data_IF_268568362697
#
_entry.id   IF_268568362697
#
_cell.length_a   1.000
_cell.length_b   1.000
_cell.length_c   1.000
_cell.angle_alpha   90.00
_cell.angle_beta   90.00
_cell.angle_gamma   90.00
#
_symmetry.space_group_name_H-M   'P 1'
#
loop_
_entity.id
_entity.type
_entity.pdbx_description
1 polymer ?
#
# COMPACT_ATOMS: atom_id res chain seq x y z
N UNK A 1 5.55 31.18 8.36
CA UNK A 1 6.33 29.77 8.31
C UNK A 1 5.90 29.38 6.82
N UNK A 2 6.91 29.14 5.63
CA UNK A 2 6.34 28.49 4.76
C UNK A 2 5.63 26.82 5.27
N UNK A 3 4.97 26.22 4.64
CA UNK A 3 4.94 24.80 4.75
C UNK A 3 5.87 23.80 4.35
N UNK A 4 6.63 23.53 5.47
CA UNK A 4 7.36 22.67 5.48
C UNK A 4 7.68 21.83 4.48
N UNK A 5 8.14 21.66 3.69
CA UNK A 5 7.86 20.47 2.25
C UNK A 5 8.29 18.51 2.71
N UNK A 6 7.66 18.74 4.08
CA UNK A 6 8.16 17.02 4.05
C UNK A 6 7.33 16.29 3.13
N UNK A 7 8.19 16.29 2.23
CA UNK A 7 7.83 14.75 1.37
C UNK A 7 8.10 13.41 1.81
N UNK A 8 7.53 12.48 1.91
CA UNK A 8 7.87 11.06 1.25
C UNK A 8 8.49 10.53 0.11
N UNK A 9 9.42 10.07 0.07
CA UNK A 9 9.73 9.53 -1.51
C UNK A 9 10.15 7.94 -1.08
N UNK A 10 9.49 7.27 -2.34
CA UNK A 10 9.63 6.09 -2.49
C UNK A 10 10.96 5.70 -2.83
N UNK A 11 11.69 4.40 -2.19
CA UNK A 11 13.34 4.63 -3.40
C UNK A 11 13.89 2.97 -3.49
N UNK A 12 13.60 2.75 -4.41
CA UNK A 12 14.08 1.35 -5.12
C UNK A 12 14.96 1.20 -5.72
N UNK A 13 15.53 -0.07 -5.90
CA UNK A 13 16.70 -0.96 -6.31
C UNK A 13 18.18 -0.79 -5.56
N UNK A 14 17.77 -0.30 -3.84
CA UNK A 14 18.78 -0.55 -2.49
C UNK A 14 19.04 -2.17 -2.52
N UNK A 15 20.40 -2.35 -2.27
CA UNK A 15 20.37 -3.74 -2.19
C UNK A 15 19.99 -4.74 -1.29
N UNK A 16 19.78 -5.79 -1.25
CA UNK A 16 19.18 -6.72 -0.51
C UNK A 16 19.79 -7.07 0.77
N UNK A 17 20.87 -6.93 1.51
CA UNK A 17 21.67 -6.77 2.16
C UNK A 17 21.93 -6.26 3.28
N UNK A 18 21.48 -4.79 2.85
CA UNK A 18 21.04 -3.83 3.97
C UNK A 18 20.13 -3.91 4.62
N UNK A 19 20.48 -2.81 6.10
CA UNK A 19 19.45 -2.52 6.95
C UNK A 19 19.37 -1.63 6.83
N UNK A 20 18.60 -0.97 7.58
CA UNK A 20 18.09 0.99 7.26
C UNK A 20 19.31 2.30 7.63
N UNK A 21 20.27 1.72 8.37
CA UNK A 21 21.15 2.26 8.99
C UNK A 21 22.27 2.52 7.59
N UNK A 22 22.34 1.29 7.13
CA UNK A 22 22.64 1.09 5.60
C UNK A 22 22.51 2.30 4.53
N UNK A 23 20.79 1.79 4.29
CA UNK A 23 20.31 2.64 3.20
C UNK A 23 20.57 4.19 3.69
N UNK A 24 20.34 4.58 5.00
CA UNK A 24 20.46 6.24 5.07
C UNK A 24 22.45 6.27 5.08
N UNK A 25 22.96 5.45 5.29
CA UNK A 25 24.63 5.71 4.84
C UNK A 25 24.28 5.87 3.41
N UNK A 26 24.09 5.06 2.71
CA UNK A 26 24.07 4.73 1.41
C UNK A 26 23.28 6.25 0.41
N UNK A 27 22.22 6.39 1.38
CA UNK A 27 21.49 7.37 0.53
C UNK A 27 22.16 8.75 0.44
N UNK A 28 23.24 9.05 1.64
CA UNK A 28 23.67 10.37 1.94
C UNK A 28 25.05 10.22 1.33
N UNK A 29 25.88 9.50 1.46
CA UNK A 29 26.60 9.31 0.07
C UNK A 29 25.87 9.24 -1.86
N UNK A 30 25.67 8.99 -2.09
CA UNK A 30 24.30 9.08 -3.00
C UNK A 30 24.27 10.11 -3.47
N UNK A 31 23.27 11.10 -2.38
CA UNK A 31 23.86 12.30 -2.68
C UNK A 31 24.59 13.73 -2.38
N UNK A 32 25.59 13.00 -1.65
CA UNK A 32 26.69 13.89 -1.37
C UNK A 32 26.34 14.69 0.04
N UNK A 33 25.53 14.23 0.81
CA UNK A 33 24.94 15.20 1.97
C UNK A 33 25.70 15.39 3.41
N UNK A 34 26.85 14.63 3.15
CA UNK A 34 27.82 14.86 4.49
C UNK A 34 28.29 16.26 4.71
N UNK A 35 27.56 17.03 6.00
CA UNK A 35 27.81 17.82 6.66
C UNK A 35 26.46 18.69 6.04
N UNK A 36 26.13 18.21 5.06
CA UNK A 36 24.55 19.12 5.15
C UNK A 36 23.45 18.58 6.34
N UNK A 37 22.57 19.56 6.55
CA UNK A 37 21.44 19.35 6.93
C UNK A 37 20.20 18.56 6.58
N UNK A 38 20.74 18.15 5.40
CA UNK A 38 19.54 17.13 4.98
C UNK A 38 19.66 15.96 5.27
N UNK A 39 19.19 15.50 6.21
CA UNK A 39 19.66 14.00 7.03
C UNK A 39 18.18 13.33 6.34
N UNK A 40 18.64 11.85 5.24
CA UNK A 40 17.50 10.85 4.63
C UNK A 40 17.34 10.57 6.45
N UNK A 41 16.12 9.53 6.41
CA UNK A 41 15.57 8.76 7.44
C UNK A 41 14.70 7.85 6.91
N UNK A 42 14.61 6.59 7.03
CA UNK A 42 14.50 5.76 6.39
C UNK A 42 12.87 4.81 7.65
N UNK A 43 12.11 4.96 6.98
CA UNK A 43 10.65 4.89 8.01
C UNK A 43 10.21 3.25 7.61
N UNK A 44 10.79 2.96 6.62
CA UNK A 44 10.41 1.56 5.79
C UNK A 44 11.68 0.63 5.23
N UNK A 45 11.98 -0.54 4.82
CA UNK A 45 12.30 -1.33 4.18
C UNK A 45 12.04 -2.76 3.32
N UNK A 46 12.08 -3.37 2.90
CA UNK A 46 11.27 -4.29 2.39
C UNK A 46 11.99 -4.65 1.34
N UNK A 47 11.72 -6.19 1.10
CA UNK A 47 12.25 -6.86 -0.32
C UNK A 47 11.01 -6.06 -1.01
N UNK A 48 11.88 -5.68 -2.52
CA UNK A 48 11.06 -4.99 -3.37
C UNK A 48 9.96 -6.37 -4.20
N UNK A 49 9.15 -6.15 -4.16
CA UNK A 49 7.98 -7.12 -4.15
C UNK A 49 7.92 -7.50 -5.69
N UNK A 50 8.50 -6.96 -6.60
CA UNK A 50 9.18 -7.07 -7.95
C UNK A 50 10.01 -7.79 -8.58
N UNK A 51 10.84 -7.74 -7.96
CA UNK A 51 12.07 -8.19 -7.41
C UNK A 51 12.45 -10.03 -7.73
N UNK A 52 12.49 -10.85 -8.63
CA UNK A 52 12.33 -12.16 -8.60
C UNK A 52 13.50 -12.86 -8.89
N UNK A 53 15.20 -12.76 -9.55
CA UNK A 53 15.89 -12.64 -9.65
C UNK A 53 16.90 -12.86 -8.39
N UNK A 54 18.22 -13.79 -9.01
CA UNK A 54 19.47 -13.78 -7.83
C UNK A 54 19.89 -12.04 -7.18
N UNK A 55 19.42 -11.44 -7.49
CA UNK A 55 19.76 -9.72 -7.24
C UNK A 55 18.44 -8.71 -6.74
N UNK A 56 18.25 -9.58 -5.60
CA UNK A 56 17.26 -9.38 -5.06
C UNK A 56 17.49 -7.48 -4.49
N UNK A 57 16.32 -6.87 -4.84
CA UNK A 57 16.33 -5.64 -4.16
C UNK A 57 15.58 -4.98 -3.32
N UNK A 58 15.85 -4.01 -2.63
CA UNK A 58 14.88 -3.54 -1.32
C UNK A 58 14.32 -2.16 -1.75
N UNK A 59 13.15 -1.68 -1.37
CA UNK A 59 11.96 -0.75 -1.45
C UNK A 59 12.17 0.24 0.10
N UNK A 60 12.38 0.96 -0.27
CA UNK A 60 12.47 2.07 1.29
C UNK A 60 11.44 3.06 1.17
N UNK A 61 10.83 3.93 2.56
CA UNK A 61 10.27 4.98 2.16
C UNK A 61 10.85 5.91 3.04
N UNK A 62 11.24 6.65 2.63
CA UNK A 62 12.13 7.99 3.09
C UNK A 62 11.60 9.25 2.85
N UNK A 63 12.11 9.98 4.21
CA UNK A 63 11.84 11.57 4.27
C UNK A 63 13.36 12.26 4.37
N UNK A 64 13.54 13.23 3.85
CA UNK A 64 14.78 13.96 4.29
C UNK A 64 14.27 15.31 4.85
N UNK A 65 15.13 15.73 5.63
CA UNK A 65 14.96 17.13 6.75
C UNK A 65 14.69 18.03 5.62
N UNK A 66 15.38 18.18 4.43
CA UNK A 66 15.22 19.44 3.76
C UNK A 66 15.45 18.47 2.41
N UNK A 67 14.56 18.59 1.37
CA UNK A 67 14.47 18.10 -0.11
C UNK A 67 15.99 18.18 -0.46
N UNK A 68 16.39 16.90 -1.26
CA UNK A 68 17.94 17.14 -1.76
C UNK A 68 17.65 17.80 -2.89
N UNK A 69 18.52 18.73 -3.52
CA UNK A 69 18.63 19.60 -5.24
C UNK A 69 18.11 18.37 -6.07
N UNK A 70 18.60 17.47 -6.13
CA UNK A 70 18.28 16.49 -7.15
C UNK A 70 17.28 15.99 -7.06
N UNK A 71 16.08 16.21 -6.69
CA UNK A 71 14.72 15.67 -6.24
C UNK A 71 13.64 17.08 -6.02
N UNK A 72 13.96 18.32 -6.29
CA UNK A 72 12.96 19.18 -6.14
C UNK A 72 12.05 19.63 -7.49
N UNK A 73 12.68 19.01 -8.35
CA UNK A 73 12.07 19.12 -9.86
C UNK A 73 11.30 17.84 -10.53
N UNK A 74 10.16 17.62 -10.14
CA UNK A 74 9.31 16.12 -10.48
C UNK A 74 8.49 15.49 -9.49
N UNK A 75 8.16 14.27 -9.86
CA UNK A 75 7.98 13.10 -8.92
C UNK A 75 8.19 11.68 -9.12
N UNK A 76 9.37 11.82 -10.12
CA UNK A 76 9.87 10.48 -10.14
C UNK A 76 10.92 10.82 -10.79
N UNK A 77 12.23 10.24 -10.92
CA UNK A 77 14.26 10.18 -10.79
C UNK A 77 14.49 8.70 -10.33
N UNK A 78 15.77 8.83 -11.78
CA UNK A 78 16.40 7.61 -12.12
C UNK A 78 17.47 7.91 -11.72
N UNK A 79 18.43 7.55 -10.99
CA UNK A 79 20.37 7.83 -10.90
C UNK A 79 21.08 6.74 -10.77
N UNK A 80 22.10 6.34 -11.23
CA UNK A 80 22.73 5.55 -11.41
C UNK A 80 24.07 6.18 -10.61
N UNK A 81 25.05 5.68 -9.63
CA UNK A 81 25.79 6.08 -9.35
C UNK A 81 26.76 4.88 -8.46
N UNK A 82 27.78 4.60 -8.22
CA UNK A 82 29.18 3.92 -7.82
C UNK A 82 28.79 4.18 -6.06
N UNK A 83 28.54 3.85 -5.20
CA UNK A 83 28.33 4.02 -3.17
C UNK A 83 29.00 2.23 -2.75
N UNK A 84 29.20 2.84 -1.87
CA UNK A 84 29.79 1.66 -0.86
C UNK A 84 28.99 1.42 0.07
N UNK A 85 29.08 0.49 0.63
CA UNK A 85 28.19 0.04 1.65
C UNK A 85 28.38 -1.07 2.19
N UNK A 86 28.92 -0.98 4.03
CA UNK A 86 29.55 -2.27 4.64
C UNK A 86 30.89 -2.34 3.93
N UNK A 87 31.44 -1.90 3.12
CA UNK A 87 32.76 -1.58 2.33
C UNK A 87 32.91 -2.36 0.99
N UNK A 88 31.72 -2.68 0.30
CA UNK A 88 31.44 -3.34 -0.41
C UNK A 88 31.04 -2.26 -1.63
N UNK A 89 32.31 -2.36 -2.48
CA UNK A 89 31.49 -0.82 -3.91
C UNK A 89 30.50 -1.41 -5.00
N UNK A 90 29.58 -0.84 -5.01
CA UNK A 90 28.76 -1.69 -5.62
C UNK A 90 27.90 -0.19 -6.96
N UNK A 91 27.81 -0.83 -8.00
CA UNK A 91 27.34 0.38 -9.19
C UNK A 91 25.43 0.25 -9.06
N UNK A 92 25.30 0.86 -8.15
CA UNK A 92 23.87 1.40 -7.69
C UNK A 92 22.73 1.81 -8.73
N UNK A 93 22.09 1.43 -9.01
CA UNK A 93 20.67 2.15 -10.15
C UNK A 93 19.18 2.31 -8.91
N UNK A 94 19.28 3.76 -8.41
CA UNK A 94 17.85 3.89 -8.03
C UNK A 94 16.95 5.00 -8.71
N UNK A 95 15.57 4.53 -8.29
CA UNK A 95 14.39 5.25 -8.89
C UNK A 95 13.82 5.09 -7.30
N UNK A 96 13.43 6.61 -7.62
CA UNK A 96 12.77 7.07 -6.72
C UNK A 96 11.82 8.16 -6.90
N UNK A 97 10.50 7.83 -6.38
CA UNK A 97 9.30 8.64 -6.81
C UNK A 97 8.41 9.21 -5.59
N UNK A 98 7.65 9.78 -5.92
CA UNK A 98 6.79 10.27 -4.73
C UNK A 98 5.48 10.09 -5.47
N UNK A 99 5.33 8.65 -6.30
CA UNK A 99 3.93 8.44 -6.60
C UNK A 99 3.45 7.26 -6.26
N UNK A 100 4.03 6.34 -5.69
CA UNK A 100 4.15 5.17 -4.89
C UNK A 100 3.11 4.30 -6.04
N UNK A 101 3.59 3.97 -7.18
CA UNK A 101 2.79 3.43 -8.00
C UNK A 101 2.94 2.00 -8.01
N UNK A 102 2.42 1.07 -7.87
CA UNK A 102 2.77 -0.28 -7.36
C UNK A 102 2.88 -0.32 -6.24
N UNK A 103 3.29 -1.50 -5.95
CA UNK A 103 4.07 -2.19 -4.27
C UNK A 103 4.95 -1.06 -3.57
N UNK A 104 4.32 -0.85 -2.50
CA UNK A 104 5.26 -0.59 -1.63
C UNK A 104 5.38 -0.66 -0.21
N UNK A 105 6.82 -1.79 0.31
CA UNK A 105 6.72 -1.83 1.46
C UNK A 105 6.59 -0.26 2.97
N UNK A 106 5.45 -0.83 3.84
CA UNK A 106 5.77 -0.08 4.75
C UNK A 106 5.93 -0.24 6.07
N UNK A 107 6.68 -1.30 6.17
CA UNK A 107 7.50 -1.48 7.39
C UNK A 107 8.17 -2.25 7.22
N UNK A 108 9.36 -2.64 8.25
CA UNK A 108 10.49 -3.79 8.11
C UNK A 108 9.65 -4.85 8.88
N UNK A 109 9.97 -6.07 8.16
CA UNK A 109 10.08 -7.01 8.38
C UNK A 109 11.08 -7.83 8.65
N UNK A 110 11.64 -7.95 9.95
CA UNK A 110 12.73 -8.55 10.27
C UNK A 110 13.73 -10.19 9.77
N UNK A 111 12.64 -10.67 9.04
CA UNK A 111 12.95 -11.52 7.97
C UNK A 111 11.66 -11.42 6.72
N UNK A 112 11.89 -10.93 5.70
CA UNK A 112 11.44 -10.89 4.73
C UNK A 112 10.50 -11.85 3.96
N UNK A 113 10.84 -13.37 4.31
CA UNK A 113 10.79 -14.35 3.92
C UNK A 113 9.88 -14.98 4.76
N UNK A 114 9.82 -15.24 6.06
CA UNK A 114 9.10 -15.49 7.22
C UNK A 114 7.40 -14.70 7.75
N UNK A 115 7.54 -13.68 7.00
CA UNK A 115 5.97 -13.39 7.32
C UNK A 115 4.66 -14.20 7.20
N UNK A 116 4.01 -13.90 8.22
CA UNK A 116 2.82 -14.89 8.40
C UNK A 116 1.76 -14.45 7.25
N UNK A 117 1.54 -13.19 7.50
CA UNK A 117 0.45 -12.21 7.01
C UNK A 117 0.94 -11.51 6.27
N UNK A 118 0.32 -11.50 4.84
CA UNK A 118 0.15 -10.10 3.72
C UNK A 118 -1.03 -9.04 4.25
N UNK A 119 -0.84 -7.73 4.54
CA UNK A 119 -1.57 -6.53 4.42
C UNK A 119 -1.46 -5.89 3.64
N UNK A 120 -2.56 -5.54 2.65
CA UNK A 120 -2.40 -5.06 1.64
C UNK A 120 -3.75 -3.52 1.40
N UNK A 121 -2.74 -2.25 1.42
CA UNK A 121 -3.28 -1.01 1.88
C UNK A 121 -3.94 -0.42 -0.04
N UNK A 122 -4.81 -0.25 0.11
CA UNK A 122 -5.48 0.34 -0.92
C UNK A 122 -6.12 1.68 -1.03
N UNK A 123 -5.70 2.79 -1.70
CA UNK A 123 -6.44 4.05 -1.33
C UNK A 123 -7.75 3.94 -2.33
N UNK A 124 -8.16 5.15 -2.06
CA UNK A 124 -8.97 5.31 -3.12
C UNK A 124 -8.87 6.10 -4.48
N UNK A 125 -10.48 6.47 -5.12
CA UNK A 125 -9.95 7.04 -6.75
C UNK A 125 -9.56 8.61 -6.27
N UNK A 126 -8.86 8.70 -7.53
CA UNK A 126 -7.96 9.70 -7.62
C UNK A 126 -7.25 10.83 -6.78
N UNK A 127 -6.94 9.56 -5.67
CA UNK A 127 -6.05 9.71 -4.34
C UNK A 127 -4.87 9.11 -4.31
N UNK A 128 -3.93 10.20 -3.49
CA UNK A 128 -2.24 10.20 -3.21
C UNK A 128 -2.53 8.64 -3.12
N UNK A 129 -1.76 7.70 -3.18
CA UNK A 129 -1.78 6.42 -2.41
C UNK A 129 -0.92 6.37 -0.95
N UNK A 130 0.35 7.05 -1.12
CA UNK A 130 0.64 7.31 0.50
C UNK A 130 0.33 8.27 1.26
N UNK A 131 -0.56 9.68 0.88
CA UNK A 131 -0.79 10.85 1.42
C UNK A 131 -2.37 10.74 1.73
N UNK A 132 -3.37 9.80 1.64
CA UNK A 132 -4.67 8.73 1.54
C UNK A 132 -4.25 8.58 3.11
N UNK A 133 -3.25 7.89 3.46
CA UNK A 133 -3.67 7.73 5.27
C UNK A 133 -2.61 8.68 6.14
N UNK A 134 -2.04 9.72 5.61
CA UNK A 134 -0.79 10.49 5.77
C UNK A 134 -2.04 11.91 6.93
N UNK A 135 -1.48 11.81 8.35
CA UNK A 135 -2.24 12.78 8.39
C UNK A 135 -2.39 14.11 8.18
N UNK A 136 -3.52 15.09 7.86
CA UNK A 136 -3.44 16.65 7.29
C UNK A 136 -2.27 17.56 8.18
N UNK A 137 -1.58 18.12 7.08
CA UNK A 137 -0.98 19.30 7.78
C UNK A 137 0.49 18.46 8.35
N UNK A 138 0.61 17.25 8.66
CA UNK A 138 1.66 16.80 9.33
C UNK A 138 1.82 15.30 8.82
N UNK A 139 3.45 14.70 8.86
CA UNK A 139 4.06 13.57 8.51
C UNK A 139 3.87 12.43 9.12
N UNK A 140 3.37 12.26 10.22
CA UNK A 140 2.73 10.85 10.77
C UNK A 140 1.77 10.09 9.56
N UNK A 141 2.03 9.21 9.26
CA UNK A 141 1.26 8.11 8.46
C UNK A 141 1.02 7.01 9.15
N UNK A 142 0.00 6.08 9.68
CA UNK A 142 -0.18 5.82 10.89
C UNK A 142 0.38 4.12 10.62
N UNK A 143 -0.41 3.75 9.49
CA UNK A 143 0.60 2.89 8.90
C UNK A 143 1.74 2.17 8.59
N UNK A 144 2.43 3.33 8.83
CA UNK A 144 4.09 3.31 8.25
C UNK A 144 4.99 3.69 9.72
N UNK A 145 4.43 4.61 10.29
CA UNK A 145 5.09 5.37 11.38
C UNK A 145 4.49 5.03 12.79
N UNK A 146 3.48 3.88 13.24
CA UNK A 146 2.98 3.48 14.29
C UNK A 146 3.15 1.77 13.97
N UNK A 147 4.08 1.05 15.11
CA UNK A 147 3.77 -0.48 15.00
C UNK A 147 2.63 -0.78 15.74
N UNK A 148 2.31 -0.22 16.52
CA UNK A 148 1.45 -0.76 17.77
C UNK A 148 0.18 -1.70 17.10
N UNK A 149 -0.33 -1.11 15.64
CA UNK A 149 -1.72 -1.81 15.21
C UNK A 149 -1.12 -3.21 14.26
N UNK A 150 0.03 -3.24 14.03
CA UNK A 150 0.48 -4.66 13.45
C UNK A 150 0.82 -5.45 14.53
N UNK A 151 1.13 -6.85 13.93
CA UNK A 151 2.16 -8.20 14.52
C UNK A 151 3.21 -7.83 13.64
N UNK A 152 4.52 -8.16 14.71
CA UNK A 152 6.27 -8.65 13.82
C UNK A 152 5.75 -9.11 12.86
N UNK A 153 5.19 -10.24 12.62
CA UNK A 153 4.97 -11.13 11.46
C UNK A 153 3.89 -10.87 10.33
N UNK A 154 3.54 -9.30 9.99
CA UNK A 154 2.79 -8.93 8.89
C UNK A 154 3.67 -8.29 7.95
N UNK A 155 3.05 -8.30 7.21
CA UNK A 155 4.26 -7.46 5.70
C UNK A 155 3.02 -6.41 5.44
N UNK A 156 3.00 -5.90 5.10
CA UNK A 156 2.67 -4.31 5.00
C UNK A 156 2.94 -4.01 3.77
N UNK A 157 1.84 -3.62 2.68
CA UNK A 157 1.82 -3.05 1.46
C UNK A 157 0.81 -1.85 1.21
N UNK A 158 1.71 -0.95 0.24
CA UNK A 158 0.77 -0.05 -0.11
C UNK A 158 0.59 -0.37 -1.59
N UNK A 159 -0.40 -0.30 -2.03
CA UNK A 159 -0.93 -0.76 -3.53
C UNK A 159 -1.55 1.25 -4.22
N UNK A 160 -0.68 1.51 -5.13
CA UNK A 160 -0.89 2.22 -5.50
C UNK A 160 -1.26 1.89 -7.12
N UNK A 161 -2.62 3.01 -7.85
CA UNK A 161 -2.95 2.42 -9.13
C UNK A 161 -3.10 4.40 -10.04
N UNK A 162 -3.04 4.28 -10.84
CA UNK A 162 -3.39 5.28 -11.71
C UNK A 162 -4.88 5.44 -11.81
N UNK A 163 -5.65 6.43 -11.50
CA UNK A 163 -7.35 6.74 -11.62
C UNK A 163 -7.58 7.90 -11.51
N UNK A 164 -6.84 8.81 -12.73
CA UNK A 164 -7.06 10.33 -12.46
C UNK A 164 -8.71 10.15 -13.01
N UNK A 165 -9.18 11.27 -11.91
CA UNK A 165 -10.85 11.46 -12.35
C UNK A 165 -10.98 12.67 -13.79
N UNK A 166 -10.17 13.29 -14.13
CA UNK A 166 -10.44 14.94 -14.84
C UNK A 166 -9.17 14.54 -15.50
N UNK A 167 -9.42 15.14 -16.92
CA UNK A 167 -8.39 15.06 -17.85
C UNK A 167 -7.81 13.70 -18.50
N UNK A 168 -8.77 12.76 -18.31
CA UNK A 168 -8.17 11.57 -18.48
C UNK A 168 -8.13 11.23 -20.05
N UNK A 169 -6.99 10.57 -20.57
CA UNK A 169 -6.81 10.54 -21.95
C UNK A 169 -7.31 8.76 -21.84
N UNK A 170 -7.28 8.09 -21.30
CA UNK A 170 -7.54 6.60 -21.00
C UNK A 170 -8.07 6.43 -19.29
N UNK A 171 -8.94 5.45 -19.63
CA UNK A 171 -9.42 5.31 -17.79
C UNK A 171 -9.52 3.44 -17.80
N UNK A 172 -9.13 3.17 -16.29
CA UNK A 172 -9.38 2.01 -15.74
C UNK A 172 -10.35 1.66 -15.55
N UNK A 173 -11.24 0.52 -15.62
CA UNK A 173 -12.51 0.20 -14.69
C UNK A 173 -12.02 -0.51 -13.60
N UNK A 174 -12.88 -0.55 -12.63
CA UNK A 174 -12.59 -0.93 -11.16
C UNK A 174 -12.21 -2.59 -11.06
N UNK A 175 -12.69 -3.36 -12.41
CA UNK A 175 -12.73 -4.24 -12.41
C UNK A 175 -11.11 -4.51 -12.64
N UNK A 176 -10.54 -3.80 -14.34
CA UNK A 176 -9.17 -3.69 -15.07
C UNK A 176 -8.23 -3.76 -13.33
N UNK A 177 -8.24 -3.11 -12.77
CA UNK A 177 -7.76 -2.32 -11.41
C UNK A 177 -7.81 -3.44 -10.75
N UNK A 178 -9.10 -4.30 -9.92
CA UNK A 178 -9.27 -5.31 -9.31
C UNK A 178 -8.25 -6.48 -9.91
N UNK A 179 -7.96 -6.59 -11.11
CA UNK A 179 -7.63 -8.07 -12.27
C UNK A 179 -6.00 -7.52 -11.75
N UNK A 180 -5.70 -6.47 -12.01
CA UNK A 180 -4.02 -6.38 -11.87
C UNK A 180 -3.70 -6.37 -10.66
N UNK A 181 -4.43 -5.80 -9.28
CA UNK A 181 -4.16 -5.94 -8.34
C UNK A 181 -3.73 -7.47 -7.77
N UNK A 182 -5.05 -8.10 -8.30
CA UNK A 182 -4.96 -9.88 -8.10
C UNK A 182 -3.50 -10.30 -8.67
N UNK A 183 -3.40 -10.42 -9.83
CA UNK A 183 -1.85 -10.78 -10.86
C UNK A 183 -0.93 -10.00 -9.76
N UNK A 184 -0.70 -8.99 -9.54
CA UNK A 184 0.25 -8.49 -8.64
C UNK A 184 -0.04 -8.99 -7.33
N UNK A 185 -0.75 -9.72 -6.76
CA UNK A 185 -0.86 -10.45 -5.26
C UNK A 185 -0.11 -11.93 -5.22
N UNK A 186 -0.75 -12.52 -6.48
CA UNK A 186 -0.18 -13.90 -7.28
C UNK A 186 1.19 -13.74 -7.70
N UNK A 187 1.84 -12.74 -8.13
CA UNK A 187 3.27 -12.73 -8.48
C UNK A 187 4.24 -13.16 -6.93
N UNK A 188 3.98 -12.33 -6.05
CA UNK A 188 4.66 -11.67 -5.23
C UNK A 188 4.25 -12.83 -4.10
N UNK A 189 3.60 -13.81 -4.31
CA UNK A 189 2.61 -15.25 -3.29
C UNK A 189 3.52 -16.51 -3.79
N UNK A 190 3.30 -16.60 -5.32
CA UNK A 190 4.17 -17.51 -5.94
C UNK A 190 5.70 -17.98 -6.34
N UNK A 191 6.20 -16.44 -6.08
CA UNK A 191 7.63 -16.10 -6.43
C UNK A 191 8.86 -16.54 -5.52
N UNK A 192 8.07 -17.38 -4.23
CA UNK A 192 9.62 -17.06 -2.95
C UNK A 192 10.81 -18.05 -3.65
N UNK A 193 11.49 -17.36 -3.55
CA UNK A 193 12.72 -18.61 -3.78
C UNK A 193 12.94 -19.53 -2.49
N UNK A 194 12.95 -20.86 -2.28
CA UNK A 194 13.04 -21.91 -1.36
C UNK A 194 11.45 -22.70 -0.77
N UNK A 195 10.80 -22.13 -1.39
CA UNK A 195 9.22 -23.17 -0.72
C UNK A 195 9.02 -23.58 -1.86
N UNK A 196 9.02 -25.40 -1.45
CA UNK A 196 8.62 -26.63 -2.46
C UNK A 196 6.88 -27.01 -2.30
N UNK A 197 6.30 -26.43 -1.14
CA UNK A 197 4.93 -26.30 -0.49
C UNK A 197 4.40 -24.61 -0.75
N UNK A 198 2.98 -24.33 -1.20
CA UNK A 198 2.35 -23.70 -1.51
C UNK A 198 2.23 -23.79 0.22
N UNK A 199 2.49 -22.88 1.00
CA UNK A 199 1.43 -22.38 2.20
C UNK A 199 0.56 -20.99 2.12
N UNK A 200 -0.85 -21.53 2.57
CA UNK A 200 -1.55 -20.38 2.50
C UNK A 200 -1.46 -19.02 3.56
N UNK A 201 -0.72 -18.24 2.69
CA UNK A 201 -0.47 -16.98 3.80
C UNK A 201 -2.32 -16.26 3.81
N UNK A 202 -2.51 -16.06 4.97
CA UNK A 202 -3.64 -14.78 5.13
C UNK A 202 -3.07 -13.54 4.55
N UNK A 203 -4.31 -12.87 3.67
CA UNK A 203 -4.69 -11.16 2.99
C UNK A 203 -5.71 -10.93 3.80
N UNK A 204 -5.25 -9.69 4.82
CA UNK A 204 -5.88 -8.56 5.33
C UNK A 204 -5.62 -7.51 4.20
N UNK A 205 -7.10 -7.04 3.47
CA UNK A 205 -7.30 -5.60 3.24
C UNK A 205 -7.46 -4.26 4.06
N UNK A 206 -6.88 -3.35 4.04
CA UNK A 206 -7.21 -2.36 4.44
C UNK A 206 -7.29 -1.39 3.21
N UNK A 207 -8.61 -0.74 3.31
CA UNK A 207 -9.00 0.14 1.84
C UNK A 207 -10.20 1.03 2.21
N UNK A 208 -9.93 1.99 1.84
CA UNK A 208 -10.52 3.49 1.32
C UNK A 208 -11.12 3.77 0.02
N UNK A 209 -12.65 4.30 0.56
CA UNK A 209 -13.05 4.76 -0.22
C UNK A 209 -13.36 3.36 -1.72
N UNK A 210 -13.07 3.93 -2.70
CA UNK A 210 -13.32 3.40 -4.28
C UNK A 210 -12.17 2.24 -4.34
N UNK A 211 -11.28 2.15 -3.05
CA UNK A 211 -10.51 1.01 -3.21
C UNK A 211 -10.87 0.02 -2.46
N UNK A 212 -11.76 0.02 -1.94
CA UNK A 212 -12.98 -0.93 -0.81
C UNK A 212 -13.68 -1.96 -1.83
N UNK A 213 -13.77 -1.46 -3.21
CA UNK A 213 -14.12 -1.72 -4.91
C UNK A 213 -13.02 -2.86 -5.06
N UNK A 214 -12.27 -2.21 -5.79
CA UNK A 214 -11.47 -2.99 -5.67
C UNK A 214 -10.44 -4.05 -5.61
N UNK A 215 -10.39 -3.87 -4.19
CA UNK A 215 -9.88 -4.94 -3.56
C UNK A 215 -10.81 -6.50 -3.17
N UNK A 216 -12.42 -6.25 -3.62
CA UNK A 216 -13.34 -7.56 -3.65
C UNK A 216 -13.35 -7.79 -5.19
N UNK A 217 -12.61 -7.47 -6.10
CA UNK A 217 -12.43 -7.63 -7.39
C UNK A 217 -11.15 -8.67 -7.26
N UNK A 218 -11.41 -9.94 -6.54
CA UNK A 218 -10.19 -10.94 -6.20
C UNK A 218 -10.48 -12.05 -7.07
N UNK A 219 -9.53 -12.43 -7.73
CA UNK A 219 -9.52 -13.83 -8.17
C UNK A 219 -9.81 -15.00 -7.50
N UNK A 220 -10.55 -16.41 -7.66
CA UNK A 220 -10.55 -17.16 -6.27
C UNK A 220 -9.44 -17.81 -5.15
N UNK A 221 -7.93 -17.97 -6.32
CA UNK A 221 -7.29 -18.58 -5.38
C UNK A 221 -6.59 -17.36 -4.59
N UNK A 222 -6.52 -16.16 -4.65
CA UNK A 222 -6.13 -15.15 -4.06
C UNK A 222 -7.73 -14.98 -2.80
N UNK A 223 -8.99 -15.15 -3.31
CA UNK A 223 -10.14 -15.01 -2.49
C UNK A 223 -9.79 -15.85 -1.17
N UNK A 224 -9.58 -17.61 -1.88
CA UNK A 224 -9.36 -18.34 -0.81
C UNK A 224 -8.70 -17.60 0.80
N UNK A 225 -7.49 -16.65 0.40
CA UNK A 225 -6.72 -16.41 1.35
C UNK A 225 -6.91 -15.29 2.04
N UNK A 226 -8.11 -14.86 1.53
CA UNK A 226 -8.23 -13.19 2.15
C UNK A 226 -9.15 -13.50 3.38
N UNK A 227 -8.32 -13.72 4.71
CA UNK A 227 -8.91 -13.60 6.17
C UNK A 227 -10.19 -12.43 6.18
N UNK A 228 -9.74 -11.52 5.75
CA UNK A 228 -10.79 -10.11 6.39
C UNK A 228 -10.55 -8.88 5.62
N UNK A 229 -11.63 -7.55 6.03
CA UNK A 229 -11.22 -6.96 5.11
C UNK A 229 -11.43 -5.42 6.30
N UNK A 230 -10.85 -4.50 6.35
CA UNK A 230 -11.33 -3.39 7.23
C UNK A 230 -10.90 -2.42 6.01
N UNK A 231 -12.70 -1.50 6.16
CA UNK A 231 -13.15 -0.68 5.07
C UNK A 231 -13.36 0.67 5.73
N UNK A 232 -12.74 2.02 5.06
CA UNK A 232 -12.63 3.27 5.69
C UNK A 232 -14.17 4.17 4.07
N UNK A 233 -15.31 4.19 4.59
CA UNK A 233 -15.88 4.94 3.87
C UNK A 233 -16.20 4.05 2.32
N UNK A 234 -16.49 3.09 2.67
CA UNK A 234 -16.23 2.25 0.95
C UNK A 234 -17.82 2.29 0.64
N UNK A 235 -18.53 2.86 -0.55
CA UNK A 235 -19.78 2.77 -0.96
C UNK A 235 -20.06 1.46 -1.73
N UNK A 236 -20.29 0.83 -0.54
CA UNK A 236 -21.22 -1.11 -1.13
C UNK A 236 -22.28 -0.80 -1.83
N UNK A 237 -23.08 0.04 -1.34
CA UNK A 237 -24.48 0.50 -1.82
C UNK A 237 -24.61 1.67 -2.72
N UNK A 238 -23.53 2.13 -3.10
CA UNK A 238 -23.29 3.20 -4.18
C UNK A 238 -23.10 4.73 -3.78
N UNK A 239 -23.04 5.57 -4.31
CA UNK A 239 -22.66 7.14 -4.17
C UNK A 239 -23.56 7.81 -4.92
N UNK A 240 -24.21 9.05 -4.87
CA UNK A 240 -24.88 10.02 -5.63
C UNK A 240 -24.45 10.74 -6.85
N UNK A 241 -24.49 10.35 -7.92
CA UNK A 241 -23.37 10.56 -9.19
C UNK A 241 -23.87 11.86 -9.84
N UNK A 242 -25.25 12.26 -9.83
CA UNK A 242 -26.09 13.55 -10.24
C UNK A 242 -24.84 15.08 -10.51
N UNK A 243 -24.13 15.07 -9.31
CA UNK A 243 -23.16 15.79 -9.65
C UNK A 243 -21.76 15.88 -10.19
N UNK A 244 -21.28 14.52 -10.27
CA UNK A 244 -20.36 13.61 -10.94
C UNK A 244 -20.44 13.29 -12.09
N UNK A 245 -21.38 13.23 -13.19
CA UNK A 245 -22.03 12.93 -14.31
C UNK A 245 -21.43 14.39 -15.43
N UNK A 246 -21.56 15.74 -15.00
CA UNK A 246 -21.44 16.96 -15.20
C UNK A 246 -19.86 16.97 -15.72
N UNK A 247 -19.35 16.38 -15.21
CA UNK A 247 -17.65 16.52 -14.87
C UNK A 247 -17.18 15.46 -15.54
N UNK A 248 -17.68 14.26 -16.02
CA UNK A 248 -17.37 13.11 -16.52
C UNK A 248 -17.71 12.80 -18.53
N UNK A 249 -18.81 13.99 -18.60
CA UNK A 249 -19.29 13.85 -19.44
C UNK A 249 -18.76 13.38 -20.86
N UNK A 250 -18.89 12.75 -21.49
CA UNK A 250 -18.04 12.08 -22.88
C UNK A 250 -16.71 11.95 -22.18
N UNK A 251 -16.53 11.56 -20.73
CA UNK A 251 -14.89 11.07 -20.30
C UNK A 251 -14.71 9.88 -20.62
N UNK A 252 -13.62 9.11 -20.55
CA UNK A 252 -13.56 7.91 -20.72
C UNK A 252 -13.83 6.73 -19.07
N UNK A 253 -13.86 7.90 -18.01
CA UNK A 253 -14.12 7.49 -16.67
C UNK A 253 -16.00 7.70 -16.56
N UNK A 254 -16.54 7.85 -18.00
CA UNK A 254 -18.12 7.89 -17.07
C UNK A 254 -18.63 6.75 -16.95
N UNK A 255 -18.11 5.95 -17.50
CA UNK A 255 -19.25 3.99 -16.89
C UNK A 255 -18.75 3.80 -15.96
N UNK A 256 -17.60 4.16 -15.38
CA UNK A 256 -17.38 3.62 -13.69
C UNK A 256 -18.11 4.70 -12.94
N UNK A 257 -18.25 6.17 -13.22
CA UNK A 257 -19.23 6.80 -12.43
C UNK A 257 -20.35 6.34 -12.56
N UNK A 258 -20.91 5.84 -13.77
CA UNK A 258 -22.22 5.15 -13.90
C UNK A 258 -22.81 4.08 -12.59
N UNK A 259 -21.17 2.83 -13.10
CA UNK A 259 -21.47 1.87 -12.18
C UNK A 259 -21.35 2.01 -10.75
N UNK A 260 -20.62 3.39 -10.30
CA UNK A 260 -21.10 3.80 -8.38
C UNK A 260 -22.69 4.30 -8.48
N UNK A 261 -23.73 4.02 -9.10
CA UNK A 261 -25.16 4.39 -8.75
C UNK A 261 -25.56 3.51 -7.67
N UNK A 262 -26.21 4.10 -6.75
CA UNK A 262 -27.01 3.44 -6.20
C UNK A 262 -28.14 2.38 -7.18
N UNK A 263 -28.07 1.16 -6.49
CA UNK A 263 -28.92 -0.62 -7.25
C UNK A 263 -28.27 -0.99 -8.32
N UNK A 264 -27.16 -0.21 -8.76
CA UNK A 264 -26.58 -0.66 -10.07
C UNK A 264 -25.87 -2.12 -10.04
N UNK A 265 -26.23 -3.07 -11.38
CA UNK A 265 -26.06 -4.49 -10.96
C UNK A 265 -24.28 -4.83 -11.27
N UNK A 266 -23.88 -3.74 -10.76
CA UNK A 266 -22.22 -4.28 -10.52
C UNK A 266 -21.97 -4.14 -9.36
N UNK A 267 -22.67 -2.96 -8.30
CA UNK A 267 -22.61 -2.98 -6.89
C UNK A 267 -23.20 -4.03 -6.46
N UNK A 268 -24.46 -4.55 -6.88
CA UNK A 268 -25.62 -5.37 -6.43
C UNK A 268 -24.60 -6.71 -6.23
N UNK A 269 -24.11 -7.01 -7.10
CA UNK A 269 -23.02 -8.26 -7.21
C UNK A 269 -21.93 -8.28 -6.21
N UNK A 270 -21.31 -7.50 -6.15
CA UNK A 270 -20.17 -7.03 -5.76
C UNK A 270 -20.56 -6.95 -3.87
N UNK A 271 -21.73 -6.30 -3.31
CA UNK A 271 -22.03 -6.47 -2.39
C UNK A 271 -22.56 -7.79 -1.62
N UNK A 272 -23.70 -8.50 -2.84
CA UNK A 272 -23.54 -9.62 -2.08
C UNK A 272 -22.80 -10.48 -1.49
N UNK A 273 -21.35 -10.49 -1.86
CA UNK A 273 -20.06 -11.47 -1.56
C UNK A 273 -19.61 -10.88 -0.12
N UNK A 274 -20.27 -9.99 0.47
CA UNK A 274 -19.64 -9.13 1.81
C UNK A 274 -21.11 -8.88 2.79
N UNK A 275 -21.55 -9.55 2.90
CA UNK A 275 -23.07 -9.27 3.73
C UNK A 275 -22.97 -9.11 5.23
N UNK A 276 -21.99 -10.18 5.97
CA UNK A 276 -21.72 -9.77 7.54
C UNK A 276 -20.31 -9.28 7.33
N UNK A 277 -20.38 -8.34 8.20
CA UNK A 277 -19.98 -7.09 8.75
C UNK A 277 -20.13 -6.37 9.75
N UNK A 278 -18.81 -5.97 10.96
CA UNK A 278 -19.36 -5.30 12.02
C UNK A 278 -18.97 -3.64 11.59
N UNK A 279 -19.82 -2.62 11.90
CA UNK A 279 -19.57 -1.33 11.95
C UNK A 279 -19.04 -1.01 13.42
N UNK A 280 -17.84 -0.17 12.64
CA UNK A 280 -16.75 0.97 13.74
C UNK A 280 -17.50 2.16 13.55
N UNK A 281 -18.32 3.08 14.12
CA UNK A 281 -18.70 4.70 13.94
C UNK A 281 -17.07 5.36 14.01
N UNK A 282 -16.63 6.45 13.14
CA UNK A 282 -15.71 7.36 13.42
C UNK A 282 -16.25 8.67 13.75
N UNK A 283 -16.06 9.78 14.39
CA UNK A 283 -15.95 11.13 14.32
C UNK A 283 -15.02 11.36 13.17
N UNK A 284 -15.25 11.11 12.06
CA UNK A 284 -14.63 11.79 10.67
C UNK A 284 -15.43 12.41 9.85
N UNK A 285 -15.06 12.68 8.81
CA UNK A 285 -15.71 13.18 7.39
C UNK A 285 -14.88 12.07 6.46
N UNK A 286 -15.61 12.10 4.84
CA UNK A 286 -14.81 10.91 4.63
C UNK A 286 -13.86 11.44 3.98
N UNK A 287 -13.70 12.55 3.97
CA UNK A 287 -11.86 13.22 3.26
C UNK A 287 -10.95 13.44 4.54
N UNK A 288 -11.29 13.37 5.67
CA UNK A 288 -10.28 12.70 6.75
C UNK A 288 -9.80 11.33 7.04
N UNK A 289 -11.07 10.75 6.67
CA UNK A 289 -10.83 9.38 7.10
C UNK A 289 -9.63 8.67 5.57
N UNK A 290 -8.89 7.92 5.93
CA UNK A 290 -8.37 7.20 7.75
C UNK A 290 -6.80 8.26 7.99
N UNK A 291 -7.35 9.42 8.23
CA UNK A 291 -6.26 10.37 8.50
C UNK A 291 -6.38 10.46 9.65
N UNK A 292 -5.77 9.35 10.79
CA UNK A 292 -5.47 9.80 12.32
C UNK A 292 -4.63 10.92 12.84
N UNK A 293 -4.64 11.85 13.61
CA UNK A 293 -4.06 12.75 13.79
C UNK A 293 -2.53 12.28 15.02
N UNK A 294 -2.45 10.84 15.70
CA UNK A 294 -1.25 10.83 16.37
C UNK A 294 -1.77 9.15 17.24
N UNK A 295 -0.96 8.70 17.27
CA UNK A 295 -0.82 7.25 18.26
C UNK A 295 -2.18 7.34 19.25
N UNK A 296 -2.13 8.66 20.04
CA UNK A 296 -3.11 9.31 20.95
C UNK A 296 -4.84 9.30 20.31
N UNK A 297 -4.97 9.24 19.36
CA UNK A 297 -6.39 9.15 18.68
C UNK A 297 -7.67 8.59 19.27
N UNK A 298 -8.61 9.05 19.52
CA UNK A 298 -9.85 7.85 20.17
C UNK A 298 -9.74 6.46 18.77
N UNK A 299 -10.55 7.30 17.87
CA UNK A 299 -10.73 6.31 16.94
C UNK A 299 -9.54 5.23 16.40
N UNK A 300 -8.24 6.06 16.33
CA UNK A 300 -7.06 4.99 16.00
C UNK A 300 -7.52 3.77 17.34
N UNK A 301 -7.06 4.25 18.68
CA UNK A 301 -6.88 3.47 19.50
C UNK A 301 -7.84 2.07 19.42
N UNK A 302 -9.26 3.08 19.46
CA UNK A 302 -10.21 1.38 19.04
C UNK A 302 -10.18 0.77 17.96
N UNK A 303 -9.72 1.33 16.51
CA UNK A 303 -9.01 0.48 15.33
C UNK A 303 -7.60 -0.80 15.45
N UNK A 304 -7.29 -0.02 16.75
CA UNK A 304 -6.03 -0.99 16.82
C UNK A 304 -6.78 -2.64 17.89
N UNK A 305 -7.08 -2.05 18.58
CA UNK A 305 -8.11 -3.32 19.04
C UNK A 305 -8.66 -4.28 18.42
N UNK A 306 -9.84 -3.87 17.45
CA UNK A 306 -9.78 -4.79 16.40
C UNK A 306 -8.59 -5.35 15.83
N UNK A 307 -7.76 -4.54 14.83
CA UNK A 307 -6.56 -5.38 14.40
C UNK A 307 -5.79 -6.14 14.81
N UNK A 308 -5.69 -6.10 16.17
CA UNK A 308 -4.61 -7.06 16.70
C UNK A 308 -5.53 -8.37 17.52
N UNK A 309 -7.35 -8.28 16.87
CA UNK A 309 -8.09 -9.40 17.43
C UNK A 309 -7.55 -10.00 15.54
N UNK A 310 -8.07 -9.68 14.84
CA UNK A 310 -7.58 -9.79 13.19
C UNK A 310 -6.45 -10.79 13.05
N UNK A 311 -4.86 -9.75 13.73
CA UNK A 311 -3.53 -10.52 13.83
C UNK A 311 -3.59 -11.80 14.03
N UNK A 312 -4.29 -12.23 15.54
CA UNK A 312 -4.20 -13.08 15.90
C UNK A 312 -4.80 -14.74 15.60
N UNK A 313 -5.79 -14.58 14.77
CA UNK A 313 -6.96 -15.43 14.62
C UNK A 313 -6.52 -15.96 12.60
N UNK A 314 -5.75 -14.55 11.62
CA UNK A 314 -5.70 -14.61 10.38
C UNK A 314 -5.26 -15.96 10.18
N UNK A 315 -4.18 -16.67 11.36
CA UNK A 315 -3.26 -17.37 10.11
C UNK A 315 -3.86 -18.96 10.65
N UNK A 316 -4.34 -19.43 11.52
CA UNK A 316 -5.10 -20.25 12.06
C UNK A 316 -6.21 -20.43 10.97
N UNK A 317 -7.09 -19.49 11.24
CA UNK A 317 -8.71 -19.60 10.43
C UNK A 317 -7.89 -19.64 8.56
N UNK A 318 -7.48 -19.09 8.25
CA UNK A 318 -6.83 -19.30 6.71
C UNK A 318 -6.40 -21.18 6.65
N UNK A 319 -5.39 -21.31 7.50
CA UNK A 319 -5.02 -22.70 7.66
C UNK A 319 -6.02 -23.91 8.02
N UNK A 320 -7.04 -23.48 8.11
CA UNK A 320 -8.19 -24.53 8.70
C UNK A 320 -8.73 -24.35 7.11
N UNK A 321 -9.32 -23.57 6.00
CA UNK A 321 -9.60 -23.19 5.29
C UNK A 321 -9.26 -24.23 4.34
N UNK A 322 -7.91 -24.40 4.29
CA UNK A 322 -7.52 -25.04 3.34
C UNK A 322 -7.14 -26.48 3.96
N UNK A 323 -7.13 -26.48 5.05
CA UNK A 323 -6.89 -27.80 5.68
C UNK A 323 -8.64 -29.01 5.83
N UNK A 324 -9.77 -27.82 5.76
CA UNK A 324 -10.73 -28.74 5.90
C UNK A 324 -11.65 -29.70 4.13
N UNK A 325 -11.04 -28.50 2.76
CA UNK A 325 -11.11 -28.85 1.64
C UNK A 325 -10.13 -30.03 0.32
N UNK A 326 -9.60 -30.22 1.71
CA UNK A 326 -8.38 -31.21 0.89
C UNK A 326 -7.72 -29.96 -0.45
N UNK A 327 -5.96 -30.84 -0.26
CA UNK A 327 -5.18 -30.06 -1.04
C UNK A 327 -5.70 -30.59 -2.31
N UNK A 328 -6.40 -29.97 -2.99
CA UNK A 328 -6.67 -29.91 -4.62
C UNK A 328 -6.30 -28.27 -4.34
N UNK A 329 -5.08 -28.27 -5.23
CA UNK A 329 -4.85 -27.42 -5.61
C UNK A 329 -4.55 -27.44 -7.12
#
# INVERSE_FOLDING_TARGET
MAPSDYATYRVQGLPSGIDADDAEQLLKEFFDLDGLSTKPEVHSLGLDPFSFDSNMKRVATVTFANTPEALRDGDHWEFKKRVSVKGTTTDTKLEIDTTFRGFTPLNLVKDDVEHKIDCIVVSGLSSHPFGSWKQRGGSFMWLRDDAAWRSPNVRTLLYGYETPLVRSESFQDIDEIGCKLGDFITRIRTHRVGEIDFKPRPIVFIAHSLGGLVVKENDEINARCVYGFVFFGVPNRGIYISHWLPMVDNQPNESLVRNLAPESHYLRNLHRRFSDHSHMPMNQNHADLPKFRSTHDSDYQLLIMYLNEFWREAVHDVEMRFGVEGMQL
#
